data_IF_458071926648
#
_entry.id   IF_458071926648
#
_cell.length_a   1.000
_cell.length_b   1.000
_cell.length_c   1.000
_cell.angle_alpha   90.00
_cell.angle_beta   90.00
_cell.angle_gamma   90.00
#
_symmetry.space_group_name_H-M   'P 1'
#
loop_
_entity.id
_entity.type
_entity.pdbx_description
1 polymer ?
#
# COMPACT_ATOMS: atom_id res chain seq x y z
N UNK A 1 -11.74 -16.98 7.72
CA UNK A 1 -11.34 -16.64 6.03
C UNK A 1 -12.05 -15.86 5.32
N UNK A 2 -11.34 -15.01 4.83
CA UNK A 2 -12.63 -13.73 3.58
C UNK A 2 -12.36 -14.79 2.40
N UNK A 3 -13.58 -14.57 1.51
CA UNK A 3 -13.73 -15.18 0.44
C UNK A 3 -14.78 -13.99 -0.34
N UNK A 4 -13.50 -13.78 -1.35
CA UNK A 4 -14.65 -12.73 -2.85
C UNK A 4 -14.85 -13.38 -3.86
N UNK A 5 -16.07 -13.26 -4.19
CA UNK A 5 -16.62 -14.17 -5.30
C UNK A 5 -17.33 -13.29 -6.68
N UNK A 6 -16.64 -13.16 -7.82
CA UNK A 6 -16.95 -12.83 -8.67
C UNK A 6 -17.79 -11.19 -8.91
N UNK A 7 -16.73 -10.17 -7.86
CA UNK A 7 -16.99 -8.80 -7.65
C UNK A 7 -16.57 -7.74 -8.93
N UNK A 8 -17.46 -7.56 -9.08
CA UNK A 8 -17.82 -6.60 -10.52
C UNK A 8 -18.52 -5.51 -10.36
N UNK A 9 -18.29 -3.83 -10.13
CA UNK A 9 -17.90 -2.75 -10.05
C UNK A 9 -17.77 -2.02 -11.40
N UNK A 10 -18.70 -0.70 -11.85
CA UNK A 10 -18.67 0.42 -12.44
C UNK A 10 -19.41 1.67 -11.88
N UNK A 11 -18.14 2.62 -13.18
CA UNK A 11 -18.82 4.19 -12.64
C UNK A 11 -18.97 4.59 -13.73
N UNK A 12 -20.02 5.62 -13.83
CA UNK A 12 -20.36 5.94 -15.19
C UNK A 12 -19.95 5.11 -16.52
N UNK A 13 -20.45 3.94 -16.27
CA UNK A 13 -20.69 2.98 -17.72
C UNK A 13 -19.13 1.98 -17.65
N UNK A 14 -17.81 2.74 -16.73
CA UNK A 14 -16.51 1.98 -17.08
C UNK A 14 -16.85 0.66 -16.10
N UNK A 15 -16.17 0.34 -16.13
CA UNK A 15 -15.84 -1.17 -15.32
C UNK A 15 -14.47 -0.88 -14.53
N UNK A 16 -14.58 -0.71 -13.54
CA UNK A 16 -13.13 -0.42 -12.53
C UNK A 16 -13.10 -1.87 -11.86
N UNK A 17 -13.89 -2.70 -11.30
CA UNK A 17 -14.19 -4.36 -11.25
C UNK A 17 -14.26 -4.98 -11.68
N UNK A 18 -13.91 -6.10 -12.88
CA UNK A 18 -14.54 -6.85 -13.64
C UNK A 18 -14.22 -8.70 -13.20
N UNK A 19 -14.93 -9.20 -12.59
CA UNK A 19 -14.78 -10.58 -12.27
C UNK A 19 -13.97 -10.87 -11.48
N UNK A 20 -13.95 -9.77 -10.36
CA UNK A 20 -12.64 -10.34 -9.10
C UNK A 20 -12.86 -11.78 -8.12
N UNK A 21 -11.92 -12.31 -8.19
CA UNK A 21 -12.38 -13.30 -7.19
C UNK A 21 -11.11 -14.19 -6.72
N UNK A 22 -11.24 -13.81 -5.31
CA UNK A 22 -10.34 -14.66 -4.45
C UNK A 22 -10.55 -15.12 -2.85
N UNK A 23 -9.62 -15.83 -2.53
CA UNK A 23 -9.86 -16.49 -0.79
C UNK A 23 -8.46 -16.06 0.02
N UNK A 24 -8.69 -15.87 1.14
CA UNK A 24 -7.45 -15.88 1.83
C UNK A 24 -8.25 -16.31 3.24
N UNK A 25 -6.87 -17.12 3.68
CA UNK A 25 -6.78 -17.99 5.32
C UNK A 25 -7.01 -17.31 6.21
N UNK A 26 -7.71 -17.54 7.24
CA UNK A 26 -7.26 -17.24 8.94
C UNK A 26 -5.57 -17.23 9.03
N UNK A 27 -5.61 -15.61 9.19
CA UNK A 27 -3.78 -15.24 9.92
C UNK A 27 -2.89 -15.09 8.63
N UNK A 28 -3.51 -15.60 7.52
CA UNK A 28 -2.45 -15.37 6.35
C UNK A 28 -3.03 -13.63 5.95
N UNK A 29 -1.54 -13.02 5.46
CA UNK A 29 -1.70 -11.51 4.55
C UNK A 29 -1.54 -11.76 3.12
N UNK A 30 -2.24 -11.40 2.80
CA UNK A 30 -2.29 -10.72 0.87
C UNK A 30 -2.57 -9.80 0.94
N UNK A 31 -0.92 -9.36 -0.38
CA UNK A 31 -0.66 -7.90 -0.51
C UNK A 31 -1.36 -8.06 -1.88
N UNK A 32 -2.00 -6.64 -2.51
CA UNK A 32 -2.76 -6.69 -3.58
C UNK A 32 -1.83 -5.60 -4.24
N UNK A 33 -1.08 -5.78 -5.79
CA UNK A 33 -0.22 -4.66 -5.87
C UNK A 33 -0.83 -4.63 -7.88
N UNK A 34 -0.54 -3.59 -7.99
CA UNK A 34 -0.95 -3.27 -9.43
C UNK A 34 -0.90 -1.97 -9.76
N UNK A 35 -0.69 -1.40 -11.21
CA UNK A 35 -0.85 0.04 -11.19
C UNK A 35 -2.00 1.32 -11.14
N UNK A 36 -1.86 2.29 -10.52
CA UNK A 36 -2.28 3.32 -10.68
C UNK A 36 -3.69 3.31 -11.55
N UNK A 37 -5.18 3.20 -10.81
CA UNK A 37 -6.45 3.13 -11.47
C UNK A 37 -6.75 1.64 -11.69
N UNK A 38 -6.07 0.92 -10.74
CA UNK A 38 -6.11 -0.78 -11.65
C UNK A 38 -7.70 -1.14 -10.84
N UNK A 39 -8.21 -0.64 -10.31
CA UNK A 39 -9.30 -1.27 -8.97
C UNK A 39 -8.95 -1.42 -7.47
N UNK A 40 -7.49 -1.46 -7.18
CA UNK A 40 -7.48 -1.94 -5.74
C UNK A 40 -8.35 -1.39 -4.60
N UNK A 41 -8.19 0.05 -4.79
CA UNK A 41 -8.69 1.07 -3.32
C UNK A 41 -9.92 0.92 -3.54
N UNK A 42 -10.79 0.58 -5.05
CA UNK A 42 -12.38 0.20 -5.07
C UNK A 42 -12.70 -1.28 -4.38
N UNK A 43 -11.90 -2.13 -4.75
CA UNK A 43 -11.97 -3.57 -4.28
C UNK A 43 -11.68 -3.42 -2.58
N UNK A 44 -10.65 -2.90 -2.32
CA UNK A 44 -10.87 -3.01 -0.62
C UNK A 44 -12.17 -1.96 -0.42
N UNK A 45 -12.20 -0.93 -0.69
CA UNK A 45 -13.61 -0.32 -0.34
C UNK A 45 -15.02 -1.34 -0.68
N UNK A 46 -15.26 -1.88 -1.16
CA UNK A 46 -16.10 -3.35 -1.50
C UNK A 46 -16.24 -4.32 -0.07
N UNK A 47 -15.06 -4.56 -0.16
CA UNK A 47 -14.63 -5.68 1.36
C UNK A 47 -15.04 -4.95 2.54
N UNK A 48 -14.85 -3.94 3.05
CA UNK A 48 -15.09 -3.05 3.86
C UNK A 48 -16.49 -2.87 4.13
N UNK A 49 -17.36 -2.76 2.62
CA UNK A 49 -18.52 -2.27 2.65
C UNK A 49 -18.96 -0.84 2.99
N UNK A 50 -17.81 -0.36 2.41
CA UNK A 50 -17.88 1.14 2.15
C UNK A 50 -18.47 1.44 1.03
N UNK A 51 -18.33 0.62 -0.15
CA UNK A 51 -18.73 0.76 -1.62
C UNK A 51 -19.40 -0.55 -1.90
N UNK A 52 -20.96 -0.71 -2.89
CA UNK A 52 -21.41 -1.92 -2.91
C UNK A 52 -20.78 -2.52 -4.62
N UNK A 53 -20.79 -3.75 -4.42
CA UNK A 53 -20.24 -4.03 -5.48
C UNK A 53 -21.63 -4.06 -6.69
N UNK A 54 -21.65 -3.91 -7.65
CA UNK A 54 -23.09 -4.59 -8.56
C UNK A 54 -23.24 -6.19 -9.16
N UNK A 55 -22.41 -6.65 -8.87
CA UNK A 55 -22.33 -8.26 -8.59
C UNK A 55 -21.35 -8.62 -7.65
N UNK A 56 -21.48 -10.16 -7.87
CA UNK A 56 -20.47 -10.78 -7.16
C UNK A 56 -20.89 -11.04 -5.22
N UNK A 57 -20.17 -11.67 -4.40
CA UNK A 57 -20.22 -11.98 -2.74
C UNK A 57 -19.36 -12.10 -2.40
N UNK A 58 -19.12 -11.23 -1.29
CA UNK A 58 -17.96 -11.19 0.09
C UNK A 58 -18.72 -11.81 1.11
N UNK A 59 -17.48 -12.96 1.72
CA UNK A 59 -18.01 -13.16 3.39
C UNK A 59 -16.97 -13.56 3.71
N UNK A 60 -16.91 -13.55 5.06
CA UNK A 60 -16.24 -12.98 6.54
C UNK A 60 -16.38 -14.29 7.44
N UNK A 61 -15.38 -15.50 7.18
CA UNK A 61 -15.90 -16.32 8.00
C UNK A 61 -17.09 -17.21 8.20
N UNK A 62 -17.68 -17.27 6.55
CA UNK A 62 -18.66 -17.90 5.62
C UNK A 62 -20.10 -16.79 6.34
N UNK A 63 -19.78 -15.88 7.01
CA UNK A 63 -20.53 -15.23 7.24
C UNK A 63 -20.95 -14.18 6.01
N UNK A 64 -22.05 -14.11 4.80
CA UNK A 64 -22.23 -12.93 3.79
C UNK A 64 -22.13 -11.59 4.42
N UNK A 65 -21.54 -10.43 3.28
CA UNK A 65 -20.81 -9.31 4.19
C UNK A 65 -21.98 -8.81 3.35
N UNK A 66 -23.50 -8.43 3.57
CA UNK A 66 -24.28 -7.71 3.18
C UNK A 66 -24.32 -5.95 3.53
N UNK A 67 -24.27 -5.39 2.55
CA UNK A 67 -24.09 -3.52 2.98
C UNK A 67 -24.91 -3.41 4.48
N UNK A 68 -26.41 -4.15 4.36
CA UNK A 68 -26.66 -3.32 6.01
C UNK A 68 -26.72 -4.11 6.91
N UNK A 69 -25.96 -4.93 7.04
CA UNK A 69 -25.51 -6.21 8.41
C UNK A 69 -24.44 -5.44 9.25
N UNK A 70 -25.06 -4.62 9.78
CA UNK A 70 -23.66 -3.79 10.94
C UNK A 70 -22.61 -4.59 12.08
N UNK A 71 -22.97 -5.79 11.94
CA UNK A 71 -22.69 -7.13 13.22
C UNK A 71 -21.27 -7.50 12.13
N UNK A 72 -21.46 -7.67 10.56
CA UNK A 72 -20.43 -8.47 9.92
C UNK A 72 -18.91 -7.58 9.63
N UNK A 73 -19.63 -6.33 10.05
CA UNK A 73 -18.51 -5.36 9.74
C UNK A 73 -17.61 -4.99 10.93
N UNK A 74 -18.17 -5.13 11.77
CA UNK A 74 -17.64 -5.00 13.35
C UNK A 74 -16.30 -5.56 13.56
N UNK A 75 -16.23 -6.92 12.62
CA UNK A 75 -15.35 -7.85 12.48
C UNK A 75 -14.36 -7.02 12.06
N UNK A 76 -14.37 -6.62 11.17
CA UNK A 76 -13.39 -5.45 10.32
C UNK A 76 -12.38 -4.32 10.49
N UNK A 77 -11.22 -4.20 10.13
CA UNK A 77 -10.84 -2.83 10.60
C UNK A 77 -10.19 -2.51 9.41
N UNK A 78 -10.39 -0.86 8.95
CA UNK A 78 -9.41 -0.56 7.94
C UNK A 78 -8.79 0.99 7.96
N UNK A 79 -7.42 0.99 7.74
CA UNK A 79 -6.42 1.94 7.96
C UNK A 79 -5.86 2.49 6.25
N UNK A 80 -6.87 3.88 6.36
CA UNK A 80 -6.49 4.33 5.27
C UNK A 80 -5.11 5.16 5.26
N UNK A 81 -4.47 5.47 3.85
CA UNK A 81 -3.28 6.24 3.67
C UNK A 81 -3.23 7.61 4.59
N UNK A 82 -4.79 8.10 4.19
CA UNK A 82 -4.45 9.80 5.25
C UNK A 82 -4.79 9.55 6.82
N UNK A 83 -4.20 8.43 7.35
CA UNK A 83 -4.65 8.21 8.78
C UNK A 83 -6.04 8.19 9.51
N UNK A 84 -6.93 9.58 8.82
CA UNK A 84 -8.61 9.61 9.54
C UNK A 84 -8.47 9.84 10.71
N UNK A 85 -7.70 10.03 11.02
CA UNK A 85 -8.25 10.65 12.56
C UNK A 85 -8.94 11.68 12.81
N UNK A 86 -9.54 11.95 14.12
CA UNK A 86 -10.53 12.72 14.44
C UNK A 86 -9.82 14.22 14.87
N UNK A 87 -9.14 15.40 14.15
CA UNK A 87 -8.26 16.26 14.31
C UNK A 87 -8.84 17.06 15.88
N UNK A 88 -10.18 16.95 15.86
CA UNK A 88 -10.93 17.86 17.37
C UNK A 88 -10.50 16.69 18.39
N UNK A 89 -10.24 15.39 18.20
CA UNK A 89 -10.04 14.31 19.39
C UNK A 89 -8.28 14.26 19.65
N UNK A 90 -8.02 14.24 21.20
CA UNK A 90 -6.70 13.32 20.72
C UNK A 90 -6.82 12.51 21.13
N UNK A 91 -5.98 11.38 21.25
CA UNK A 91 -5.37 9.98 20.74
C UNK A 91 -6.39 9.24 21.83
N UNK A 92 -6.30 9.47 22.68
CA UNK A 92 -7.26 8.23 23.47
C UNK A 92 -8.79 8.33 23.40
N UNK A 93 -9.39 9.59 22.87
CA UNK A 93 -10.57 9.60 22.60
C UNK A 93 -10.92 9.36 21.15
N UNK A 94 -10.11 9.04 19.90
CA UNK A 94 -9.90 8.54 18.70
C UNK A 94 -9.78 7.21 19.10
N UNK A 95 -9.49 6.71 20.05
CA UNK A 95 -9.59 4.76 20.01
C UNK A 95 -10.85 4.95 20.80
N UNK A 96 -11.48 5.30 21.74
CA UNK A 96 -12.35 4.93 22.43
C UNK A 96 -13.98 5.43 22.46
N UNK A 97 -14.13 6.22 21.21
CA UNK A 97 -15.02 6.67 20.53
C UNK A 97 -16.14 5.28 20.20
N UNK A 98 -15.38 5.13 19.26
CA UNK A 98 -16.17 3.41 18.56
C UNK A 98 -16.45 2.01 19.56
N UNK A 99 -15.52 2.02 20.20
CA UNK A 99 -16.29 0.98 21.37
C UNK A 99 -17.05 1.38 22.25
N UNK A 100 -17.27 2.20 22.96
CA UNK A 100 -18.03 3.20 23.73
C UNK A 100 -19.87 3.48 22.69
N UNK A 101 -19.14 3.66 21.50
CA UNK A 101 -20.92 3.81 20.56
C UNK A 101 -21.32 2.91 20.31
N UNK A 102 -20.37 1.61 19.48
CA UNK A 102 -20.99 0.70 19.37
C UNK A 102 -20.94 -0.68 20.22
N UNK A 103 -19.85 -0.70 20.60
CA UNK A 103 -20.22 -2.27 21.11
C UNK A 103 -20.84 -1.97 22.71
N UNK A 104 -20.91 -0.82 22.89
CA UNK A 104 -21.62 0.06 24.66
C UNK A 104 -20.73 -0.35 25.84
N UNK A 105 -19.43 -0.25 25.70
CA UNK A 105 -18.46 -1.05 27.17
C UNK A 105 -18.29 0.49 27.90
N UNK A 106 -18.42 -0.03 29.08
CA UNK A 106 -17.98 1.44 29.92
C UNK A 106 -16.82 2.43 29.02
N UNK A 107 -17.29 3.57 29.76
CA UNK A 107 -15.73 4.70 29.53
C UNK A 107 -14.38 4.11 30.15
N UNK A 108 -14.57 3.56 31.36
CA UNK A 108 -13.18 3.07 31.72
C UNK A 108 -12.90 1.92 31.34
N UNK A 109 -13.42 0.73 31.37
CA UNK A 109 -12.85 -0.19 30.23
C UNK A 109 -12.55 0.42 28.87
N UNK A 110 -12.95 0.99 28.09
CA UNK A 110 -12.51 1.47 26.46
C UNK A 110 -11.07 2.15 26.97
N UNK A 111 -11.16 2.84 28.28
CA UNK A 111 -9.83 4.04 28.34
C UNK A 111 -9.33 2.86 28.88
N UNK A 112 -9.02 1.73 29.42
CA UNK A 112 -8.09 0.63 29.46
C UNK A 112 -7.47 0.41 28.63
N UNK A 113 -8.52 -0.28 27.72
CA UNK A 113 -8.26 -0.86 26.61
C UNK A 113 -7.60 -0.21 25.69
N UNK A 114 -7.87 0.74 25.51
CA UNK A 114 -6.99 1.65 24.58
C UNK A 114 -5.65 2.15 25.12
N UNK A 115 -5.24 2.33 26.13
CA UNK A 115 -3.73 2.20 26.95
C UNK A 115 -3.11 1.17 26.23
N UNK A 116 -3.79 -0.55 26.54
CA UNK A 116 -3.56 -1.57 25.68
C UNK A 116 -3.03 -1.70 24.24
N UNK A 117 -3.53 -1.08 23.60
CA UNK A 117 -3.42 -0.91 22.20
C UNK A 117 -2.38 0.31 21.92
N UNK A 118 -2.74 1.30 22.74
CA UNK A 118 -1.19 2.18 22.66
C UNK A 118 0.22 1.67 23.12
N UNK A 119 0.17 0.80 23.91
CA UNK A 119 1.15 0.07 24.05
C UNK A 119 1.53 -1.02 22.97
N UNK A 120 0.70 -1.75 22.25
CA UNK A 120 1.09 -2.81 21.70
C UNK A 120 1.72 -1.65 20.65
N UNK A 121 1.60 -0.54 19.87
CA UNK A 121 1.77 0.37 19.09
C UNK A 121 2.97 1.10 19.34
N UNK A 122 3.42 1.09 20.63
CA UNK A 122 4.17 1.70 20.99
C UNK A 122 4.47 3.22 21.17
N UNK A 123 3.09 3.83 21.71
CA UNK A 123 2.60 4.87 21.56
C UNK A 123 1.84 5.45 23.30
N UNK A 124 2.25 4.49 24.31
CA UNK A 124 1.34 4.36 25.15
C UNK A 124 1.24 6.03 26.15
N UNK A 125 2.32 6.68 26.15
CA UNK A 125 2.76 8.23 26.45
C UNK A 125 2.19 9.35 25.88
N UNK A 126 1.23 9.02 24.50
CA UNK A 126 0.94 9.66 23.69
C UNK A 126 -0.55 10.05 23.81
N UNK A 127 -1.14 9.15 24.58
CA UNK A 127 -2.88 9.30 24.89
C UNK A 127 -3.53 10.13 24.82
N UNK A 128 -3.03 11.97 25.40
CA UNK A 128 -3.11 12.49 25.80
C UNK A 128 -3.23 13.78 24.36
N UNK A 129 -1.98 13.43 23.62
CA UNK A 129 -1.65 14.26 22.81
C UNK A 129 -2.86 14.19 21.52
N UNK A 130 -3.32 15.72 20.72
CA UNK A 130 -4.35 15.50 19.11
C UNK A 130 -3.17 14.83 17.76
N UNK A 131 -3.86 14.85 17.45
CA UNK A 131 -3.27 14.28 15.95
C UNK A 131 -2.09 15.03 15.14
N UNK A 132 -2.71 16.64 15.26
CA UNK A 132 -1.28 17.61 14.51
C UNK A 132 -0.44 17.37 15.43
N UNK A 133 -0.04 16.95 16.86
CA UNK A 133 1.25 17.37 18.13
C UNK A 133 1.95 15.65 17.02
N UNK A 134 1.21 14.58 16.46
CA UNK A 134 2.05 13.34 16.00
C UNK A 134 1.79 13.62 14.70
N UNK A 135 3.85 12.60 14.49
CA UNK A 135 4.28 12.65 13.68
C UNK A 135 3.66 11.52 12.26
N UNK A 136 3.74 11.81 11.22
CA UNK A 136 3.15 11.00 10.45
C UNK A 136 2.95 9.32 10.81
N UNK A 137 4.54 8.77 10.93
CA UNK A 137 4.42 7.21 11.72
C UNK A 137 3.29 6.94 12.63
N UNK A 138 3.55 8.05 14.29
CA UNK A 138 2.43 8.19 14.66
C UNK A 138 1.23 8.37 14.54
N UNK A 139 1.04 9.04 13.93
CA UNK A 139 -0.66 8.82 13.21
C UNK A 139 -1.41 7.83 12.73
N UNK A 140 0.06 7.07 11.29
CA UNK A 140 -0.85 6.00 11.45
C UNK A 140 -0.74 4.49 12.52
N UNK A 141 -0.10 4.49 13.43
CA UNK A 141 0.18 3.89 14.55
C UNK A 141 -1.08 3.83 15.21
N UNK A 142 -1.17 5.15 15.93
CA UNK A 142 -2.82 5.46 16.26
C UNK A 142 -3.91 5.06 15.39
N UNK A 143 -4.07 4.89 14.16
CA UNK A 143 -5.32 4.50 13.11
C UNK A 143 -5.02 2.79 13.22
N UNK A 144 -3.96 2.45 13.39
CA UNK A 144 -3.87 1.09 13.29
C UNK A 144 -4.29 0.51 14.82
N UNK A 145 -3.60 1.08 15.80
CA UNK A 145 -4.63 1.04 17.07
C UNK A 145 -5.73 1.36 17.47
N UNK A 146 -6.71 2.40 16.45
CA UNK A 146 -8.12 2.66 16.93
C UNK A 146 -9.01 1.55 16.11
N UNK A 147 -8.53 1.03 15.35
CA UNK A 147 -8.60 -0.29 14.89
C UNK A 147 -9.10 -1.61 15.34
N UNK A 148 -7.83 -1.87 16.29
CA UNK A 148 -7.57 -2.75 17.08
C UNK A 148 -8.41 -2.80 18.34
N UNK A 149 -9.37 -1.67 18.67
CA UNK A 149 -10.22 -1.74 19.61
C UNK A 149 -11.45 -2.25 19.51
N UNK A 150 -11.83 -2.17 18.31
CA UNK A 150 -13.30 -2.93 17.64
C UNK A 150 -12.37 -4.64 17.78
N UNK A 151 -11.61 -4.71 18.04
CA UNK A 151 -11.04 -6.39 18.04
C UNK A 151 -11.44 -6.85 16.53
N UNK A 152 -10.94 -6.75 15.44
CA UNK A 152 -10.88 -6.82 13.96
C UNK A 152 -10.41 -8.34 13.82
N UNK A 153 -11.19 -9.22 13.32
CA UNK A 153 -10.73 -10.77 12.55
C UNK A 153 -9.86 -10.42 11.43
N UNK A 154 -10.36 -9.54 10.53
CA UNK A 154 -9.63 -9.00 9.22
C UNK A 154 -9.25 -7.35 9.38
N UNK A 155 -7.98 -7.20 8.94
CA UNK A 155 -7.49 -6.05 8.85
C UNK A 155 -7.56 -5.46 7.00
N UNK A 156 -7.81 -4.51 6.91
CA UNK A 156 -7.26 -3.65 5.62
C UNK A 156 -6.50 -2.67 5.49
N UNK A 157 -5.50 -2.49 4.41
CA UNK A 157 -4.40 -1.32 4.75
C UNK A 157 -4.61 -1.38 3.13
N UNK A 158 -5.06 0.53 3.43
CA UNK A 158 -4.99 1.33 2.05
C UNK A 158 -3.29 2.36 1.86
N UNK A 159 -2.71 1.77 1.25
CA UNK A 159 -1.15 2.01 0.94
C UNK A 159 -0.59 2.46 2.60
N UNK A 160 -0.18 2.08 3.54
CA UNK A 160 -0.55 1.86 4.83
C UNK A 160 1.04 2.88 4.99
N UNK A 161 1.86 2.72 4.09
CA UNK A 161 3.37 3.10 4.54
C UNK A 161 3.77 4.60 3.18
N UNK A 162 2.90 4.69 2.31
CA UNK A 162 3.14 5.76 1.05
C UNK A 162 3.89 7.22 1.74
N UNK A 163 3.15 7.80 2.71
CA UNK A 163 3.54 8.98 2.89
C UNK A 163 4.18 9.38 4.25
N UNK A 164 5.09 7.77 4.49
CA UNK A 164 5.85 7.75 5.70
C UNK A 164 7.77 7.64 5.12
N UNK A 165 8.58 8.78 5.78
CA UNK A 165 9.68 8.33 5.71
C UNK A 165 9.89 6.88 6.00
N UNK A 166 11.43 6.44 6.23
CA UNK A 166 12.15 5.45 5.93
C UNK A 166 11.79 4.74 7.51
N UNK A 167 12.07 5.50 8.45
CA UNK A 167 12.45 5.04 9.96
C UNK A 167 10.95 4.82 10.16
N UNK A 168 10.22 5.82 10.11
CA UNK A 168 8.78 5.51 10.34
C UNK A 168 7.76 4.13 10.16
N UNK A 169 8.23 4.21 8.64
CA UNK A 169 7.98 3.32 7.85
C UNK A 169 7.73 1.60 8.45
N UNK A 170 9.59 1.48 8.56
CA UNK A 170 10.01 -0.08 9.77
C UNK A 170 8.96 0.17 11.00
N UNK A 171 8.78 1.04 11.80
CA UNK A 171 7.86 0.91 13.13
C UNK A 171 6.56 0.74 12.67
N UNK A 172 5.99 1.09 11.47
CA UNK A 172 4.69 0.82 11.41
C UNK A 172 4.62 -0.72 10.69
N UNK A 173 5.66 -0.87 9.54
CA UNK A 173 5.75 -2.27 9.57
C UNK A 173 5.88 -3.46 10.26
N UNK A 174 6.60 -3.29 11.70
CA UNK A 174 6.91 -4.14 12.78
C UNK A 174 5.76 -4.48 13.55
N UNK A 175 4.53 -3.44 13.37
CA UNK A 175 3.46 -3.38 14.19
C UNK A 175 2.29 -4.18 13.05
N UNK A 176 2.84 -3.93 11.94
CA UNK A 176 2.09 -5.09 11.01
C UNK A 176 2.34 -6.69 10.93
N UNK A 177 3.58 -6.48 11.47
CA UNK A 177 4.33 -7.93 11.13
C UNK A 177 3.78 -8.82 12.61
N UNK A 178 3.57 -8.02 13.63
CA UNK A 178 3.08 -8.63 15.12
C UNK A 178 1.83 -9.01 14.81
N UNK A 179 0.98 -8.00 14.21
CA UNK A 179 -0.39 -8.30 14.28
C UNK A 179 -1.06 -9.72 13.01
N UNK A 180 0.39 -9.72 11.80
CA UNK A 180 0.49 -10.95 11.43
C UNK A 180 -0.34 -12.25 11.85
N UNK A 181 0.07 -12.22 13.27
CA UNK A 181 0.30 -13.84 14.14
C UNK A 181 -1.02 -13.71 14.27
N UNK A 182 -1.92 -12.79 14.47
CA UNK A 182 -3.31 -13.27 15.26
C UNK A 182 -4.66 -12.90 14.27
N UNK A 183 -4.07 -11.79 13.17
CA UNK A 183 -5.11 -11.16 12.27
C UNK A 183 -5.12 -11.48 11.17
N UNK A 184 -5.86 -11.73 10.30
CA UNK A 184 -5.65 -11.70 8.86
C UNK A 184 -5.86 -10.67 7.96
N UNK A 185 -4.65 -10.25 6.91
CA UNK A 185 -4.57 -8.95 6.43
C UNK A 185 -4.73 -8.90 5.15
N UNK A 186 -5.36 -7.90 4.61
CA UNK A 186 -5.14 -7.50 2.99
C UNK A 186 -4.72 -6.16 2.92
N UNK A 187 -3.76 -5.96 2.26
CA UNK A 187 -3.27 -4.56 1.80
C UNK A 187 -2.82 -4.35 0.93
N UNK A 188 -3.09 -2.95 0.46
CA UNK A 188 -2.96 -2.57 -0.82
C UNK A 188 -1.56 -1.92 -0.92
N UNK A 189 -0.54 -2.50 -1.52
CA UNK A 189 0.64 -1.14 -2.08
C UNK A 189 1.24 -1.10 -2.88
N UNK A 190 2.00 -0.50 -3.25
CA UNK A 190 2.96 -0.32 -4.51
C UNK A 190 4.48 -0.57 -4.18
N UNK A 191 4.76 -0.73 -3.02
CA UNK A 191 5.83 -1.39 -2.17
C UNK A 191 6.50 -3.05 -2.32
N UNK A 192 7.20 -3.13 -3.44
CA UNK A 192 7.69 -4.22 -3.09
C UNK A 192 8.53 -4.82 -1.83
N UNK A 193 9.02 -3.80 -1.30
CA UNK A 193 9.78 -4.54 -0.17
C UNK A 193 8.79 -4.85 1.27
N UNK A 194 7.58 -4.13 0.94
CA UNK A 194 6.99 -4.19 1.73
C UNK A 194 6.17 -5.91 1.59
N UNK A 195 5.58 -6.39 0.42
CA UNK A 195 5.11 -7.24 -0.05
C UNK A 195 6.23 -8.78 0.44
N UNK A 196 7.69 -8.73 -0.08
CA UNK A 196 8.55 -9.50 0.58
C UNK A 196 8.72 -9.62 1.76
N UNK A 197 8.25 -8.75 2.28
CA UNK A 197 8.48 -8.98 3.97
C UNK A 197 7.53 -9.57 4.85
N UNK A 198 6.14 -9.55 4.52
CA UNK A 198 4.98 -9.55 5.54
C UNK A 198 3.94 -10.42 4.09
N UNK A 199 3.96 -10.77 3.08
CA UNK A 199 2.48 -11.16 2.59
C UNK A 199 2.93 -12.47 2.28
N UNK A 200 1.77 -13.76 2.81
CA UNK A 200 1.57 -15.29 2.41
C UNK A 200 1.58 -14.79 0.85
N UNK A 201 0.35 -14.28 0.56
CA UNK A 201 0.15 -13.95 -1.02
C UNK A 201 0.10 -13.16 -1.31
N UNK A 202 0.10 -12.74 -2.80
CA UNK A 202 0.23 -11.76 -3.75
C UNK A 202 -0.67 -11.43 -4.95
N UNK A 203 -1.80 -10.53 -5.13
CA UNK A 203 -2.24 -10.52 -6.13
C UNK A 203 -1.79 -9.23 -7.38
N UNK A 204 -1.74 -9.63 -8.17
CA UNK A 204 -1.95 -8.61 -9.20
C UNK A 204 -2.59 -8.31 -9.93
N UNK A 205 -3.17 -7.08 -9.95
CA UNK A 205 -4.50 -5.97 -10.55
C UNK A 205 -4.08 -5.20 -11.67
N UNK A 206 -4.31 -5.79 -12.52
CA UNK A 206 -4.50 -5.19 -13.88
C UNK A 206 -5.89 -4.77 -14.74
N UNK A 207 -5.82 -3.68 -15.12
CA UNK A 207 -7.63 -2.76 -15.20
C UNK A 207 -9.13 -3.57 -15.30
N UNK A 208 -8.78 -3.48 -13.43
CA UNK A 208 -9.96 -4.15 -12.86
C UNK A 208 -10.00 -5.81 -12.59
N UNK A 209 -9.44 -6.56 -13.03
CA UNK A 209 -9.08 -7.99 -13.09
C UNK A 209 -7.73 -8.04 -12.11
N UNK A 210 -7.88 -9.46 -11.86
CA UNK A 210 -6.45 -10.38 -11.80
C UNK A 210 -6.21 -10.84 -12.41
N UNK A 211 -4.50 -10.19 -12.79
CA UNK A 211 -3.83 -11.11 -14.00
C UNK A 211 -3.11 -12.35 -13.37
N UNK A 212 -2.60 -12.06 -11.67
CA UNK A 212 -1.79 -13.12 -11.15
C UNK A 212 -2.04 -13.18 -10.14
N UNK A 213 -1.91 -14.53 -9.32
CA UNK A 213 -1.45 -14.82 -8.51
C UNK A 213 -0.95 -15.78 -7.57
N UNK A 214 -0.06 -15.70 -6.82
CA UNK A 214 0.80 -16.40 -6.13
C UNK A 214 1.53 -16.17 -4.74
N UNK A 215 2.40 -16.89 -4.34
CA UNK A 215 3.76 -16.69 -3.34
C UNK A 215 4.12 -15.09 -3.76
N UNK A 216 4.86 -14.21 -2.84
CA UNK A 216 5.81 -13.72 -3.06
C UNK A 216 6.95 -13.91 -4.21
N UNK A 217 7.62 -14.80 -3.58
CA UNK A 217 8.59 -15.63 -4.68
C UNK A 217 8.14 -15.82 -5.87
N UNK A 218 7.11 -16.23 -6.20
CA UNK A 218 6.90 -17.17 -7.36
C UNK A 218 6.43 -16.00 -8.14
N UNK A 219 5.49 -14.57 -7.64
CA UNK A 219 5.06 -13.38 -8.54
C UNK A 219 6.05 -12.99 -8.70
N UNK A 220 7.37 -12.35 -7.97
CA UNK A 220 8.02 -11.36 -7.70
C UNK A 220 9.49 -11.84 -8.73
N UNK A 221 9.48 -13.14 -8.85
CA UNK A 221 10.72 -13.43 -9.07
C UNK A 221 10.69 -14.02 -10.93
N UNK A 222 9.12 -14.53 -10.73
CA UNK A 222 8.80 -15.73 -12.24
C UNK A 222 7.85 -15.90 -12.51
N UNK A 223 7.69 -13.73 -12.93
CA UNK A 223 5.78 -13.74 -13.22
C UNK A 223 5.35 -14.11 -14.62
N UNK A 224 4.23 -14.52 -14.51
CA UNK A 224 3.66 -15.47 -15.87
C UNK A 224 3.09 -14.58 -17.02
N UNK A 225 2.53 -13.66 -16.26
CA UNK A 225 1.98 -12.44 -17.17
C UNK A 225 2.98 -11.67 -17.82
N UNK A 226 2.79 -10.94 -18.85
CA UNK A 226 3.23 -9.84 -19.39
C UNK A 226 3.28 -8.56 -18.32
N UNK A 227 2.12 -8.49 -18.19
CA UNK A 227 1.21 -7.24 -17.56
C UNK A 227 2.36 -6.65 -16.18
N UNK A 228 2.32 -8.21 -15.57
CA UNK A 228 2.95 -8.34 -14.13
C UNK A 228 4.20 -8.06 -14.16
N UNK A 229 5.38 -8.89 -15.28
CA UNK A 229 6.61 -8.58 -15.80
C UNK A 229 7.09 -7.21 -15.93
N UNK A 230 6.09 -6.12 -17.00
CA UNK A 230 6.12 -4.83 -17.22
C UNK A 230 5.88 -4.17 -15.76
N UNK A 231 5.07 -4.49 -14.94
CA UNK A 231 4.98 -3.73 -13.77
C UNK A 231 6.06 -3.98 -13.03
N UNK A 232 6.58 -4.88 -13.00
CA UNK A 232 7.56 -5.28 -11.78
C UNK A 232 9.07 -4.65 -12.38
N UNK A 233 9.12 -4.80 -13.73
CA UNK A 233 10.11 -4.05 -14.20
C UNK A 233 10.16 -2.47 -14.34
N UNK A 234 9.22 -1.90 -14.28
CA UNK A 234 8.88 -0.30 -14.06
C UNK A 234 8.89 -0.10 -12.61
N UNK A 235 8.51 -0.58 -11.58
CA UNK A 235 8.79 -0.84 -10.39
C UNK A 235 10.68 -0.83 -10.23
N UNK A 236 11.58 -1.55 -10.46
CA UNK A 236 12.69 -2.35 -10.28
C UNK A 236 13.88 -0.63 -11.36
N UNK A 237 13.00 -0.45 -12.51
CA UNK A 237 13.61 0.79 -13.27
C UNK A 237 12.96 2.22 -12.77
N UNK A 238 13.94 3.10 -13.34
CA UNK A 238 13.10 4.35 -13.65
C UNK A 238 13.72 4.68 -15.34
N UNK A 239 12.40 4.88 -16.23
CA UNK A 239 12.37 5.49 -17.14
C UNK A 239 12.27 7.07 -17.27
N UNK A 240 13.20 7.66 -18.10
CA UNK A 240 12.82 8.84 -18.18
C UNK A 240 12.96 9.16 -19.76
N UNK A 241 12.21 9.57 -20.59
CA UNK A 241 12.47 9.70 -21.88
C UNK A 241 12.83 11.60 -22.28
N UNK A 242 13.44 11.34 -22.97
CA UNK A 242 14.11 12.70 -23.59
C UNK A 242 14.07 12.98 -25.26
N UNK A 243 13.34 13.37 -25.58
CA UNK A 243 11.99 13.80 -26.17
C UNK A 243 13.60 14.82 -27.56
N UNK A 244 14.06 15.81 -27.24
CA UNK A 244 14.70 16.93 -27.57
C UNK A 244 15.73 17.55 -26.77
N UNK A 245 16.62 17.62 -27.05
CA UNK A 245 17.88 19.14 -26.62
C UNK A 245 17.24 19.62 -25.45
N UNK A 246 16.13 20.28 -25.46
CA UNK A 246 15.21 20.80 -24.42
C UNK A 246 14.74 20.38 -23.59
N UNK A 247 14.61 19.50 -23.09
CA UNK A 247 14.37 18.59 -21.84
C UNK A 247 13.95 19.06 -20.52
N UNK A 248 13.32 19.11 -19.80
CA UNK A 248 13.25 19.32 -17.48
C UNK A 248 14.73 18.61 -17.45
N UNK A 249 15.73 19.65 -17.69
CA UNK A 249 16.93 18.96 -16.81
C UNK A 249 16.29 19.07 -14.98
N UNK A 250 15.82 19.97 -14.22
CA UNK A 250 15.50 19.65 -13.28
C UNK A 250 14.40 18.73 -12.48
N UNK A 251 13.89 18.17 -13.81
CA UNK A 251 12.93 17.22 -13.49
C UNK A 251 13.59 15.58 -13.27
N UNK A 252 14.57 15.51 -14.22
CA UNK A 252 15.53 14.45 -14.44
C UNK A 252 16.03 14.47 -13.29
N UNK A 253 16.37 15.06 -12.49
CA UNK A 253 17.41 15.22 -11.35
C UNK A 253 16.74 14.79 -10.06
N UNK A 254 15.25 15.05 -10.42
CA UNK A 254 14.47 14.96 -9.09
C UNK A 254 14.24 13.54 -9.25
N UNK A 255 14.09 12.89 -10.77
CA UNK A 255 13.53 11.73 -10.93
C UNK A 255 14.61 10.90 -10.38
N UNK A 256 15.99 11.20 -10.39
CA UNK A 256 17.36 10.30 -10.16
C UNK A 256 17.88 10.61 -8.92
N UNK A 257 16.97 11.33 -8.47
CA UNK A 257 17.29 11.67 -6.73
C UNK A 257 16.18 10.59 -5.61
N UNK A 258 14.94 10.80 -6.18
CA UNK A 258 14.07 9.82 -5.92
C UNK A 258 14.64 8.48 -6.34
N UNK A 259 15.10 8.22 -7.25
CA UNK A 259 15.08 6.75 -7.75
C UNK A 259 16.11 6.12 -6.65
N UNK A 260 17.72 7.40 -6.92
CA UNK A 260 18.62 6.84 -5.59
C UNK A 260 17.64 6.34 -4.02
N UNK A 261 17.10 7.46 -3.65
CA UNK A 261 15.96 7.42 -2.27
C UNK A 261 15.58 5.89 -2.50
N UNK A 262 14.83 5.70 -3.22
CA UNK A 262 13.89 4.71 -2.97
C UNK A 262 14.95 3.63 -2.59
N UNK A 263 15.65 3.07 -3.48
CA UNK A 263 16.88 1.89 -3.16
C UNK A 263 17.84 2.03 -2.20
N UNK A 264 18.26 3.32 -1.21
CA UNK A 264 18.60 3.22 -0.26
C UNK A 264 19.99 3.64 -0.71
N UNK A 265 20.54 4.06 -2.17
CA UNK A 265 21.88 4.03 -2.57
C UNK A 265 22.83 5.82 -2.09
N UNK A 266 22.12 6.35 -1.63
CA UNK A 266 23.01 7.63 -0.48
C UNK A 266 23.51 8.51 -1.66
N UNK A 267 23.50 9.80 -0.95
CA UNK A 267 23.68 11.13 -2.11
C UNK A 267 25.32 10.86 -2.96
N UNK A 268 26.16 9.86 -2.72
CA UNK A 268 27.29 10.06 -3.24
C UNK A 268 26.65 9.13 -4.64
N UNK A 269 26.17 7.66 -4.25
CA UNK A 269 25.49 7.27 -6.07
C UNK A 269 24.52 8.15 -6.58
N UNK A 270 23.83 9.07 -5.94
CA UNK A 270 22.55 10.47 -7.15
C UNK A 270 23.60 10.86 -7.57
N UNK A 271 24.92 11.46 -6.98
CA UNK A 271 25.89 12.49 -7.52
C UNK A 271 26.71 11.65 -8.89
N UNK A 272 26.93 10.97 -8.51
CA UNK A 272 27.74 9.90 -9.47
C UNK A 272 26.78 9.42 -10.69
N UNK A 273 25.51 9.03 -10.58
CA UNK A 273 24.31 9.25 -11.90
C UNK A 273 24.08 9.87 -11.98
N UNK A 274 24.25 11.31 -12.19
CA UNK A 274 23.91 12.94 -11.97
C UNK A 274 25.02 12.89 -13.00
N UNK A 275 26.33 12.65 -12.70
CA UNK A 275 27.61 12.97 -13.20
C UNK A 275 27.73 12.35 -14.65
N UNK A 276 27.13 11.00 -14.36
CA UNK A 276 27.15 10.38 -15.93
C UNK A 276 26.00 10.48 -16.70
N UNK A 277 25.06 10.93 -16.62
CA UNK A 277 23.57 11.00 -17.14
C UNK A 277 24.13 12.65 -17.90
N UNK A 278 24.78 13.52 -17.60
CA UNK A 278 25.35 14.94 -17.51
C UNK A 278 26.34 14.48 -18.60
N UNK A 279 27.44 13.91 -18.43
CA UNK A 279 28.14 13.73 -19.95
C UNK A 279 27.80 12.66 -20.84
N UNK A 280 27.01 11.85 -20.78
CA UNK A 280 26.12 11.17 -21.62
C UNK A 280 25.25 12.16 -22.65
N UNK A 281 24.84 12.30 -21.98
CA UNK A 281 23.78 13.71 -22.91
C UNK A 281 24.91 14.76 -23.38
N UNK A 282 25.71 14.96 -22.91
CA UNK A 282 26.76 16.20 -23.67
C UNK A 282 27.32 14.69 -25.08
N UNK A 283 27.08 13.97 -25.11
CA UNK A 283 27.50 13.29 -26.48
C UNK A 283 27.16 12.45 -26.96
N UNK A 284 25.56 12.71 -26.95
CA UNK A 284 24.48 11.53 -27.29
C UNK A 284 23.67 12.96 -28.67
N UNK A 285 23.28 12.74 -29.74
CA UNK A 285 22.82 13.41 -30.41
C UNK A 285 21.34 13.19 -30.14
N UNK A 286 20.29 14.29 -29.65
CA UNK A 286 19.48 14.15 -29.28
C UNK A 286 17.90 14.28 -30.13
N UNK A 287 18.39 14.24 -31.43
CA UNK A 287 17.51 14.30 -32.32
C UNK A 287 16.47 12.96 -32.69
N UNK A 288 16.48 11.66 -31.97
CA UNK A 288 15.85 10.99 -31.80
C UNK A 288 15.02 10.49 -31.27
N UNK A 289 14.87 11.03 -29.97
CA UNK A 289 14.26 10.33 -29.05
C UNK A 289 15.18 9.47 -28.18
N UNK A 290 15.02 9.89 -27.01
CA UNK A 290 16.33 8.84 -25.80
C UNK A 290 15.30 8.65 -24.89
N UNK A 291 15.57 7.07 -24.53
CA UNK A 291 15.27 6.82 -22.87
C UNK A 291 16.35 6.05 -22.07
N UNK A 292 16.70 6.91 -20.92
CA UNK A 292 17.33 7.07 -19.90
C UNK A 292 16.71 5.77 -18.70
N UNK A 293 17.37 4.90 -18.94
CA UNK A 293 17.10 3.76 -18.38
C UNK A 293 18.07 3.36 -16.90
N UNK A 294 17.53 3.70 -15.66
CA UNK A 294 17.85 3.28 -14.40
C UNK A 294 17.62 2.15 -14.10
N UNK A 295 18.24 1.24 -13.70
CA UNK A 295 17.82 -0.15 -13.28
C UNK A 295 18.63 -0.59 -11.81
N UNK A 296 18.32 -1.34 -10.90
CA UNK A 296 19.16 -2.18 -10.16
C UNK A 296 18.91 -3.19 -10.27
N UNK A 297 19.88 -4.31 -9.68
CA UNK A 297 19.59 -5.27 -9.39
C UNK A 297 20.06 -5.85 -7.99
N UNK A 298 20.05 -6.79 -7.55
CA UNK A 298 20.34 -6.77 -6.05
C UNK A 298 22.32 -6.87 -5.54
N UNK A 299 23.11 -6.67 -6.65
CA UNK A 299 24.46 -5.92 -6.61
C UNK A 299 24.21 -5.06 -7.23
N UNK A 300 23.81 -5.00 -8.22
CA UNK A 300 24.30 -3.84 -9.21
C UNK A 300 23.66 -2.55 -9.28
N UNK A 301 23.70 -1.43 -9.88
CA UNK A 301 22.61 -0.38 -10.43
C UNK A 301 22.96 -0.15 -11.87
N UNK A 302 22.45 -0.25 -13.47
CA UNK A 302 22.80 -0.33 -14.44
C UNK A 302 22.46 0.53 -14.66
N UNK A 303 23.08 1.69 -15.74
CA UNK A 303 22.34 2.54 -16.25
C UNK A 303 22.75 2.11 -17.68
N UNK A 304 21.01 2.25 -19.16
CA UNK A 304 21.40 2.05 -20.01
C UNK A 304 20.97 3.01 -20.91
N UNK A 305 21.16 3.65 -21.88
CA UNK A 305 20.49 4.81 -23.02
C UNK A 305 20.17 3.93 -24.03
N UNK A 306 18.67 3.69 -24.25
CA UNK A 306 18.09 3.27 -24.95
C UNK A 306 17.59 4.05 -26.63
N UNK A 307 18.41 4.20 -27.63
CA UNK A 307 18.00 5.34 -28.38
C UNK A 307 17.03 4.37 -29.23
N UNK A 308 15.46 5.39 -29.32
CA UNK A 308 14.71 4.93 -30.49
C UNK A 308 15.05 5.19 -31.77
N UNK A 309 15.49 4.26 -32.55
CA UNK A 309 15.59 4.72 -34.14
C UNK A 309 14.43 4.21 -34.69
N UNK A 310 14.59 5.67 -36.05
CA UNK A 310 13.02 5.70 -36.46
C UNK A 310 12.97 4.27 -37.01
#
# INVERSE_FOLDING_TARGET
>A
MIEVAHITKSYNGRKVLDDVSFSLGKRETMCIIGSMGSGKSTLLRCIAGLESPEYGTISLDGLPLIHKNAEGYNHMGMVFQNFNLFPHFNVLHNLTLAPIKVLGISRKEAEEQAYEQLRRVGLGEKALLFPHELSAGQRQRVAIARCLMMKPRLMLFDEPTSALDPVAEAEVMDVMRKLKKEITQVIITHKISLVKEIADKVIFMHDGRICEEGTPADLLNLPKQVATRSFLSYQKNMIYRIEHALFDRPELNARIECYCNRFGLGSQAFHFVQLVVEELLNLLPLENGLDLVLSKSDTEVRMSLDVTLP
#
